data_IF_289519885499
#
_entry.id   IF_289519885499
#
_cell.length_a   1.000
_cell.length_b   1.000
_cell.length_c   1.000
_cell.angle_alpha   90.00
_cell.angle_beta   90.00
_cell.angle_gamma   90.00
#
_symmetry.space_group_name_H-M   'P 1'
#
loop_
_entity.id
_entity.type
_entity.pdbx_description
1 polymer ?
#
# COMPACT_ATOMS: atom_id res chain seq x y z
N UNK A 1 -2.89 7.37 6.04
CA UNK A 1 -3.74 6.10 6.61
C UNK A 1 -4.87 6.18 6.63
N UNK A 2 -5.64 4.60 6.14
CA UNK A 2 -6.97 4.33 5.78
C UNK A 2 -8.09 5.62 4.89
N UNK A 3 -8.74 6.14 5.38
CA UNK A 3 -9.22 7.56 4.48
C UNK A 3 -8.50 8.23 4.14
N UNK A 4 -7.06 8.68 4.45
CA UNK A 4 -5.85 9.74 4.11
C UNK A 4 -5.51 9.01 3.00
N UNK A 5 -5.68 7.40 2.79
CA UNK A 5 -4.94 7.23 1.55
C UNK A 5 -6.20 7.48 0.37
N UNK A 6 -7.70 7.01 0.74
CA UNK A 6 -8.39 6.86 -0.43
C UNK A 6 -8.94 8.66 -0.75
N UNK A 7 -8.29 9.60 0.35
CA UNK A 7 -8.50 10.73 -0.08
C UNK A 7 -6.70 11.19 -1.52
N UNK A 8 -6.07 10.40 -0.90
CA UNK A 8 -4.62 10.89 -1.82
C UNK A 8 -4.94 9.83 -3.01
N UNK A 9 -5.38 9.28 -3.20
CA UNK A 9 -5.94 8.49 -4.21
C UNK A 9 -6.92 9.18 -4.81
N UNK A 10 -7.88 9.67 -4.33
CA UNK A 10 -9.11 10.98 -5.20
C UNK A 10 -8.30 12.21 -5.35
N UNK A 11 -7.18 12.74 -5.26
CA UNK A 11 -6.66 13.82 -5.34
C UNK A 11 -5.61 13.80 -6.57
N UNK A 12 -5.26 12.11 -6.58
CA UNK A 12 -4.43 11.90 -7.88
C UNK A 12 -5.66 11.58 -9.13
N UNK A 13 -6.71 11.67 -8.90
CA UNK A 13 -7.68 11.86 -9.93
C UNK A 13 -8.03 10.00 -10.10
N UNK A 14 -7.60 9.21 -8.62
CA UNK A 14 -8.21 7.66 -9.04
C UNK A 14 -9.27 7.98 -8.46
N UNK A 15 -10.16 6.40 -9.16
CA UNK A 15 -11.44 5.99 -8.50
C UNK A 15 -11.45 5.34 -7.20
N UNK A 16 -12.05 5.61 -6.41
CA UNK A 16 -12.02 5.27 -4.92
C UNK A 16 -13.72 4.34 -4.89
N UNK A 17 -13.97 3.21 -5.09
CA UNK A 17 -15.22 1.96 -4.94
C UNK A 17 -15.72 1.40 -3.56
N UNK A 18 -16.82 1.23 -3.25
CA UNK A 18 -17.55 0.30 -2.16
C UNK A 18 -16.78 -0.69 -2.58
N UNK A 19 -16.45 -1.87 -1.36
CA UNK A 19 -16.67 -2.94 -1.69
C UNK A 19 -17.93 -4.09 -1.41
N UNK A 20 -18.21 -5.18 -1.32
CA UNK A 20 -19.21 -5.80 -1.15
C UNK A 20 -19.49 -5.85 0.01
N UNK A 21 -18.27 -6.36 0.98
CA UNK A 21 -18.11 -6.38 2.36
C UNK A 21 -17.08 -5.33 2.94
N UNK A 22 -16.13 -5.02 2.61
CA UNK A 22 -14.99 -4.36 3.42
C UNK A 22 -14.23 -5.55 4.09
N UNK A 23 -13.37 -4.48 5.09
CA UNK A 23 -11.73 -5.91 5.36
C UNK A 23 -11.93 -4.79 6.67
N UNK A 24 -12.67 -6.10 7.52
CA UNK A 24 -12.43 -5.73 8.98
C UNK A 24 -11.84 -6.81 9.91
N UNK A 25 -10.73 -6.25 10.79
CA UNK A 25 -10.38 -7.58 11.97
C UNK A 25 -8.80 -6.91 11.91
N UNK A 26 -8.23 -7.71 12.54
CA UNK A 26 -6.50 -7.73 12.81
C UNK A 26 -5.38 -9.12 12.15
N UNK A 27 -6.70 -9.27 11.24
CA UNK A 27 -6.30 -10.84 10.31
C UNK A 27 -6.49 -10.82 9.14
N UNK A 28 -5.96 -9.26 8.48
CA UNK A 28 -6.02 -9.29 6.95
C UNK A 28 -4.33 -9.50 6.44
N UNK A 29 -4.32 -10.84 5.50
CA UNK A 29 -2.79 -10.72 4.92
C UNK A 29 -2.90 -10.26 3.67
N UNK A 30 -1.86 -8.89 3.74
CA UNK A 30 -1.54 -8.39 2.67
C UNK A 30 0.22 -8.61 2.36
N UNK A 31 0.38 -8.82 0.91
CA UNK A 31 1.92 -8.34 0.44
C UNK A 31 2.09 -7.27 -0.08
N UNK A 32 3.39 -7.09 0.71
CA UNK A 32 4.40 -5.88 0.56
C UNK A 32 4.83 -6.35 -0.54
N UNK A 33 4.60 -5.68 -1.63
CA UNK A 33 5.52 -5.70 -3.24
C UNK A 33 6.90 -5.66 -3.74
N UNK A 34 7.38 -5.03 -2.65
CA UNK A 34 8.50 -3.92 -2.45
C UNK A 34 9.37 -5.18 -2.13
N UNK A 35 8.89 -6.38 -0.92
CA UNK A 35 10.00 -6.69 -0.60
C UNK A 35 9.54 -8.10 -0.43
N UNK A 36 8.75 -9.18 -0.83
CA UNK A 36 7.88 -10.09 -1.20
C UNK A 36 6.84 -10.56 0.09
N UNK A 37 7.25 -9.53 1.31
CA UNK A 37 6.74 -10.23 2.65
C UNK A 37 5.32 -10.13 2.61
N UNK A 38 5.08 -11.43 3.26
CA UNK A 38 3.46 -11.32 3.66
C UNK A 38 3.49 -10.80 5.12
N UNK A 39 2.12 -9.61 4.74
CA UNK A 39 2.15 -8.77 6.40
C UNK A 39 0.90 -9.33 6.93
N UNK A 40 0.74 -9.18 8.09
CA UNK A 40 -1.15 -9.29 8.69
C UNK A 40 -1.35 -8.05 9.38
N UNK A 41 -2.36 -7.69 8.95
CA UNK A 41 -2.80 -6.23 9.35
C UNK A 41 -4.00 -5.75 9.87
N UNK A 42 -4.45 -4.56 10.54
CA UNK A 42 -5.51 -4.84 10.91
C UNK A 42 -6.43 -3.63 9.75
N UNK A 43 -7.42 -3.93 9.76
CA UNK A 43 -8.49 -2.83 8.99
C UNK A 43 -9.87 -2.95 9.38
N UNK A 44 -10.30 -1.73 8.86
CA UNK A 44 -11.34 -1.14 8.82
C UNK A 44 -11.96 -0.10 7.95
N UNK A 45 -12.58 -0.42 6.81
CA UNK A 45 -12.78 0.08 5.98
C UNK A 45 -13.82 -0.85 4.94
N UNK A 46 -14.47 -0.29 4.20
CA UNK A 46 -15.39 -0.69 2.98
C UNK A 46 -15.17 0.13 1.54
N UNK A 47 -14.27 1.03 1.76
CA UNK A 47 -13.88 1.12 0.21
C UNK A 47 -12.61 0.81 -0.36
N UNK A 48 -12.32 0.99 -1.50
CA UNK A 48 -11.01 0.47 -1.86
C UNK A 48 -10.66 1.71 -3.29
N UNK A 49 -8.89 1.59 -3.74
CA UNK A 49 -8.54 1.99 -4.82
C UNK A 49 -8.76 1.34 -6.04
N UNK A 50 -9.24 1.48 -7.16
CA UNK A 50 -9.28 0.84 -8.04
C UNK A 50 -7.59 1.59 -8.95
N UNK A 51 -6.43 1.01 -8.34
CA UNK A 51 -5.48 1.31 -8.72
C UNK A 51 -5.18 1.99 -10.47
N UNK A 52 -5.67 0.72 -11.20
CA UNK A 52 -5.25 1.06 -12.47
C UNK A 52 -6.02 2.60 -13.06
N UNK A 53 -7.05 2.97 -12.22
CA UNK A 53 -7.14 4.39 -12.60
C UNK A 53 -6.63 5.38 -12.15
N UNK A 54 -5.13 5.44 -11.59
CA UNK A 54 -4.33 6.41 -11.30
C UNK A 54 -3.49 6.54 -12.79
N UNK A 55 -3.65 5.95 -13.75
CA UNK A 55 -3.33 6.21 -14.69
C UNK A 55 -2.62 4.53 -15.64
N UNK A 56 -1.51 4.78 -16.90
CA UNK A 56 -1.11 4.21 -17.61
C UNK A 56 -0.16 3.13 -17.05
N UNK A 57 -0.31 1.56 -16.72
CA UNK A 57 0.65 0.40 -16.13
C UNK A 57 1.12 -0.15 -17.26
N UNK A 58 2.63 0.04 -17.61
CA UNK A 58 3.35 -0.79 -18.27
C UNK A 58 4.20 -2.28 -17.84
N UNK A 59 3.54 -2.95 -18.62
CA UNK A 59 4.15 -3.96 -18.70
C UNK A 59 2.95 -5.31 -17.90
N UNK A 60 2.03 -4.59 -17.27
CA UNK A 60 0.74 -5.25 -16.07
C UNK A 60 0.16 -6.21 -17.28
N UNK A 61 -0.46 -7.38 -16.33
CA UNK A 61 -0.98 -8.58 -17.36
C UNK A 61 -2.45 -7.40 -17.08
N UNK A 62 -3.45 -8.11 -18.48
CA UNK A 62 -4.65 -7.67 -18.17
C UNK A 62 -5.33 -8.08 -17.61
N UNK A 63 -6.10 -7.24 -16.32
CA UNK A 63 -7.00 -7.74 -15.40
C UNK A 63 -8.72 -8.11 -15.91
N UNK A 64 -9.11 -9.18 -15.30
CA UNK A 64 -10.78 -9.33 -15.33
C UNK A 64 -11.50 -8.62 -14.92
N UNK A 65 -10.98 -8.27 -13.15
CA UNK A 65 -11.25 -7.29 -12.75
C UNK A 65 -10.89 -6.04 -12.29
N UNK A 66 -10.84 -4.72 -12.42
CA UNK A 66 -9.55 -3.77 -12.64
C UNK A 66 -9.14 -3.66 -10.90
N UNK A 67 -9.97 -4.10 -10.27
CA UNK A 67 -9.97 -4.24 -8.75
C UNK A 67 -9.22 -5.40 -8.33
N UNK A 68 -9.35 -6.89 -8.95
CA UNK A 68 -8.41 -7.97 -8.29
C UNK A 68 -7.04 -8.05 -9.03
N UNK A 69 -5.95 -7.15 -8.26
CA UNK A 69 -4.40 -6.99 -8.62
C UNK A 69 -3.75 -8.37 -8.10
N UNK A 70 -4.30 -9.21 -8.20
CA UNK A 70 -3.78 -10.54 -7.71
C UNK A 70 -3.12 -11.21 -8.99
N UNK A 71 -3.24 -11.32 -10.01
CA UNK A 71 -2.32 -11.70 -11.18
C UNK A 71 -1.32 -10.67 -11.49
N UNK A 72 -1.24 -9.70 -10.93
CA UNK A 72 0.23 -9.13 -10.66
C UNK A 72 0.96 -9.35 -9.89
N UNK A 73 0.65 -9.58 -8.43
CA UNK A 73 1.06 -10.19 -7.49
C UNK A 73 2.06 -11.46 -8.05
N UNK A 74 1.43 -12.59 -8.78
CA UNK A 74 2.10 -13.70 -9.37
C UNK A 74 3.63 -12.94 -10.19
N UNK A 75 3.51 -11.45 -10.38
CA UNK A 75 4.57 -11.42 -11.62
C UNK A 75 5.79 -11.16 -10.87
N UNK A 76 5.45 -10.72 -9.46
CA UNK A 76 6.81 -10.62 -8.45
C UNK A 76 7.19 -8.82 -8.55
N UNK A 77 6.57 -8.35 -9.51
CA UNK A 77 6.92 -6.79 -9.79
C UNK A 77 5.31 -5.49 -8.51
N UNK A 78 6.53 -4.71 -8.44
CA UNK A 78 5.63 -3.26 -7.91
C UNK A 78 5.32 -2.18 -9.43
N UNK A 79 4.10 -3.03 -10.01
CA UNK A 79 3.99 -1.89 -10.80
C UNK A 79 4.08 -0.22 -10.63
N UNK A 80 4.01 0.52 -11.77
CA UNK A 80 3.61 2.24 -11.44
C UNK A 80 2.36 2.35 -12.21
N UNK A 81 2.12 2.64 -12.06
CA UNK A 81 0.73 3.95 -13.03
C UNK A 81 1.14 5.73 -13.41
N UNK A 82 1.57 5.92 -14.34
CA UNK A 82 1.97 6.97 -15.32
C UNK A 82 0.42 8.23 -14.80
N UNK A 83 0.90 8.77 -13.81
CA UNK A 83 0.26 9.76 -13.20
C UNK A 83 -0.04 10.75 -14.04
N UNK A 84 -0.83 11.77 -14.97
CA UNK A 84 -0.54 13.04 -15.18
C UNK A 84 -0.33 13.93 -14.45
N UNK A 85 -0.54 14.12 -13.16
CA UNK A 85 -0.87 14.98 -12.27
C UNK A 85 0.64 14.57 -11.37
N UNK A 86 0.81 13.67 -11.01
CA UNK A 86 1.89 13.52 -9.54
C UNK A 86 2.99 12.64 -10.53
N UNK A 87 3.31 12.44 -11.82
CA UNK A 87 4.10 11.69 -12.20
C UNK A 87 3.96 9.81 -12.26
N UNK A 88 4.70 9.08 -11.47
CA UNK A 88 4.79 7.85 -10.72
C UNK A 88 4.08 7.60 -9.90
N UNK A 89 3.37 6.84 -9.88
CA UNK A 89 2.80 6.01 -8.18
C UNK A 89 2.98 4.74 -8.55
N UNK A 90 3.53 4.11 -7.50
CA UNK A 90 3.95 3.12 -7.65
C UNK A 90 2.93 2.06 -6.26
N UNK A 91 2.33 0.79 -7.31
CA UNK A 91 1.77 0.11 -6.60
C UNK A 91 2.85 -0.54 -5.30
N UNK A 92 2.49 -0.88 -3.84
CA UNK A 92 3.38 -1.11 -3.01
C UNK A 92 2.64 -2.14 -1.83
N UNK A 93 1.16 -2.47 -1.97
CA UNK A 93 0.80 -3.05 -0.93
C UNK A 93 -0.53 -3.87 -1.34
N UNK A 94 -0.98 -5.21 -1.56
CA UNK A 94 -1.70 -5.64 -2.29
C UNK A 94 -2.36 -6.81 -1.37
N UNK A 95 -3.89 -6.87 -0.78
CA UNK A 95 -4.65 -7.88 -0.53
C UNK A 95 -4.77 -8.96 -1.07
N UNK A 96 -4.02 -10.19 0.01
CA UNK A 96 -4.38 -11.62 -0.48
C UNK A 96 -5.42 -12.06 -0.54
N UNK A 97 -6.52 -11.88 0.17
CA UNK A 97 -8.14 -12.72 0.25
C UNK A 97 -8.79 -11.84 -1.15
N UNK A 98 -8.59 -10.37 -1.83
CA UNK A 98 -9.46 -10.59 -2.78
C UNK A 98 -8.85 -9.64 -3.77
N UNK A 99 -7.78 -9.59 -3.92
CA UNK A 99 -6.80 -8.41 -4.74
C UNK A 99 -6.55 -6.92 -5.01
N UNK A 100 -7.34 -6.68 -3.76
CA UNK A 100 -7.37 -5.06 -3.71
C UNK A 100 -5.75 -4.28 -3.65
N UNK A 101 -6.04 -2.78 -4.06
CA UNK A 101 -4.81 -2.43 -3.51
C UNK A 101 -4.64 -1.64 -2.14
N UNK A 102 -3.74 -2.04 -1.57
CA UNK A 102 -3.90 -1.88 -0.38
C UNK A 102 -2.95 -0.47 0.50
N UNK A 103 -1.66 -0.35 -0.53
CA UNK A 103 -1.08 0.63 -0.75
C UNK A 103 -0.34 1.62 -1.79
N UNK A 104 0.24 2.60 -1.65
CA UNK A 104 0.77 3.05 -2.90
C UNK A 104 2.09 4.18 -2.19
N UNK A 105 3.29 4.23 -3.48
CA UNK A 105 3.93 5.30 -2.90
C UNK A 105 4.27 6.24 -4.22
N UNK A 106 4.59 7.53 -4.01
CA UNK A 106 4.72 8.28 -5.37
C UNK A 106 6.17 8.24 -5.93
N UNK A 107 6.63 8.46 -6.45
CA UNK A 107 7.94 8.34 -7.40
C UNK A 107 8.51 9.57 -6.97
N UNK A 108 7.74 10.36 -7.53
CA UNK A 108 8.23 12.19 -8.17
C UNK A 108 7.99 12.97 -6.76
N UNK A 109 7.13 12.53 -5.92
CA UNK A 109 6.79 13.36 -4.37
C UNK A 109 7.46 12.90 -3.48
N UNK A 110 7.73 13.07 -2.18
CA UNK A 110 7.50 12.22 -1.46
C UNK A 110 6.35 12.35 -0.22
N UNK A 111 5.87 10.97 -0.61
CA UNK A 111 4.65 10.74 -0.43
C UNK A 111 4.12 9.08 -0.51
N UNK A 112 3.42 8.81 0.46
CA UNK A 112 2.88 7.11 0.22
C UNK A 112 1.64 7.00 1.11
N UNK A 113 0.81 6.02 1.46
CA UNK A 113 -0.52 5.82 1.94
C UNK A 113 -0.41 4.10 2.39
N UNK A 114 -1.16 3.89 2.92
CA UNK A 114 -1.85 2.75 3.17
C UNK A 114 -3.07 2.44 3.53
N UNK A 115 -3.98 1.64 3.33
CA UNK A 115 -5.43 1.62 3.12
C UNK A 115 -5.96 0.89 4.90
N UNK A 116 -4.77 0.26 5.42
CA UNK A 116 -5.25 -0.61 6.69
C UNK A 116 -4.33 0.61 7.60
N UNK A 117 -4.55 -0.27 9.02
CA UNK A 117 -3.91 0.40 10.37
C UNK A 117 -2.43 0.33 10.89
N UNK A 118 -1.68 0.37 10.46
CA UNK A 118 -0.32 0.18 11.22
C UNK A 118 -0.02 0.57 12.16
N UNK A 119 -0.89 1.21 12.96
CA UNK A 119 -1.07 2.09 14.40
C UNK A 119 -1.80 0.83 15.26
N UNK A 120 -2.55 0.29 14.98
CA UNK A 120 -3.62 -0.44 15.64
C UNK A 120 -2.82 -1.58 16.29
N UNK A 121 -3.33 -1.45 17.68
CA UNK A 121 -2.68 -1.38 19.06
C UNK A 121 -4.20 -2.71 19.78
N UNK A 122 -3.54 -3.79 20.48
CA UNK A 122 -2.26 -4.66 20.51
C UNK A 122 -2.24 -5.25 19.66
N UNK A 123 -2.28 -4.95 18.50
CA UNK A 123 -1.28 -5.58 16.80
C UNK A 123 -2.33 -6.08 15.96
N UNK A 124 -2.16 -6.69 14.74
CA UNK A 124 -1.24 -6.86 14.48
C UNK A 124 0.31 -6.09 14.52
N UNK A 125 1.18 -5.63 14.24
CA UNK A 125 2.60 -5.14 14.51
C UNK A 125 3.69 -5.67 13.43
N UNK A 126 3.38 -6.03 11.98
CA UNK A 126 4.05 -6.29 10.94
C UNK A 126 4.60 -5.60 10.37
N UNK A 127 3.48 -4.23 10.16
CA UNK A 127 3.52 -3.19 9.75
C UNK A 127 3.97 -1.66 10.18
N UNK A 128 4.79 -1.70 11.68
CA UNK A 128 5.23 -1.02 12.29
C UNK A 128 6.53 -0.26 11.47
N UNK A 129 7.04 -0.85 11.01
CA UNK A 129 8.06 -0.16 9.76
C UNK A 129 7.75 1.19 9.35
N UNK A 130 6.36 1.02 8.78
CA UNK A 130 6.00 2.18 7.83
C UNK A 130 6.14 3.53 9.06
N UNK A 131 6.08 3.72 10.25
CA UNK A 131 6.57 4.85 10.43
C UNK A 131 8.14 5.24 10.97
N UNK A 132 9.05 4.14 11.16
CA UNK A 132 10.13 4.18 10.41
C UNK A 132 10.19 4.67 9.03
N UNK A 133 9.56 4.27 8.27
CA UNK A 133 9.87 4.60 6.56
C UNK A 133 9.35 6.20 7.15
N UNK A 134 8.38 6.69 7.58
CA UNK A 134 7.62 8.27 7.60
C UNK A 134 8.83 9.00 8.52
N UNK A 135 9.53 8.64 9.38
CA UNK A 135 10.41 9.28 9.81
C UNK A 135 11.48 9.56 8.85
N UNK A 136 12.13 8.73 8.02
CA UNK A 136 13.31 8.78 7.20
C UNK A 136 12.90 9.83 5.95
N UNK A 137 11.01 9.53 5.68
CA UNK A 137 11.40 10.40 4.59
C UNK A 137 10.83 12.13 5.13
N UNK A 138 10.68 12.12 6.38
CA UNK A 138 10.55 13.48 6.47
C UNK A 138 12.20 14.00 7.02
N UNK A 139 13.01 13.29 6.80
CA UNK A 139 14.49 13.79 7.09
C UNK A 139 15.14 13.73 5.43
N UNK A 140 14.07 13.86 4.49
CA UNK A 140 14.65 13.77 3.00
C UNK A 140 15.37 12.58 2.64
N UNK A 141 15.23 11.35 3.19
CA UNK A 141 15.67 10.04 2.27
C UNK A 141 15.03 9.85 1.13
N UNK A 142 15.78 9.82 0.08
CA UNK A 142 15.13 9.13 -0.75
C UNK A 142 14.74 7.69 -1.42
N UNK A 143 15.27 6.96 0.03
CA UNK A 143 15.01 5.21 0.14
C UNK A 143 14.36 5.26 1.11
N UNK A 144 13.41 5.77 1.51
CA UNK A 144 12.72 5.73 3.28
C UNK A 144 11.98 4.04 3.11
N UNK A 145 11.12 3.88 1.90
CA UNK A 145 10.87 2.51 2.10
C UNK A 145 11.55 1.35 2.09
N UNK A 146 13.14 1.79 1.73
CA UNK A 146 14.48 0.57 1.48
C UNK A 146 14.70 0.48 3.47
N UNK A 147 13.80 -0.32 4.20
CA UNK A 147 13.83 -0.27 5.08
C UNK A 147 14.12 -1.89 5.86
N UNK A 148 14.70 -2.58 6.42
CA UNK A 148 15.58 -4.17 6.98
C UNK A 148 13.79 -4.08 8.09
N UNK A 149 13.43 -4.53 7.28
CA UNK A 149 11.87 -4.96 8.22
C UNK A 149 12.13 -5.92 9.69
N UNK A 150 13.17 -6.61 9.39
CA UNK A 150 13.85 -7.81 10.05
C UNK A 150 14.24 -7.01 11.62
N UNK A 151 15.16 -5.49 10.73
CA UNK A 151 16.50 -5.24 11.89
C UNK A 151 15.26 -4.17 12.75
N UNK A 152 14.54 -3.42 11.92
CA UNK A 152 13.41 -1.96 12.11
C UNK A 152 12.95 -2.69 13.36
N UNK A 153 12.11 -3.94 13.11
CA UNK A 153 11.10 -4.61 14.01
C UNK A 153 11.74 -4.59 15.21
N UNK A 154 13.12 -4.78 15.57
CA UNK A 154 13.70 -5.31 16.46
C UNK A 154 14.17 -3.63 17.52
N UNK A 155 14.56 -2.61 16.37
CA UNK A 155 15.33 -1.37 16.85
C UNK A 155 14.30 -0.25 17.35
N UNK A 156 12.92 -0.54 17.02
CA UNK A 156 11.74 0.57 16.94
C UNK A 156 11.46 0.67 18.35
N UNK A 157 11.21 -0.21 19.18
CA UNK A 157 10.70 -0.75 20.44
C UNK A 157 11.48 -0.81 22.06
N UNK A 158 12.31 0.17 21.57
CA UNK A 158 13.29 0.18 23.24
C UNK A 158 12.19 1.54 23.92
N UNK A 159 11.66 0.90 25.07
CA UNK A 159 10.89 1.33 26.11
C UNK A 159 11.75 1.26 27.11
#
# INVERSE_FOLDING_TARGET
ICLGHQMICKAAGGTVEKLKFGHHGGNQPVINLLTGRVEITAQNHGFNLVFPSLGAVEGAPALADPSDLRSWVDTGAAPIAANARYGGIRLTHVNLNDGTAEGIAFTDIPAFSVQYHPEACPGPTDSHYLFTAFTRLMDGKADYLDIDIAKDRLEGWRF
#
